data_IF_650096189775
#
_entry.id   IF_650096189775
#
_cell.length_a   1.000
_cell.length_b   1.000
_cell.length_c   1.000
_cell.angle_alpha   90.00
_cell.angle_beta   90.00
_cell.angle_gamma   90.00
#
_symmetry.space_group_name_H-M   'P 1'
#
loop_
_entity.id
_entity.type
_entity.pdbx_description
1 polymer ?
#
# COMPACT_ATOMS: atom_id res chain seq x y z
N UNK A 1 -18.11 13.32 9.83
CA UNK A 1 -17.69 14.37 9.15
C UNK A 1 -17.49 13.60 7.47
N UNK A 2 -17.80 14.46 6.49
CA UNK A 2 -17.57 13.78 4.98
C UNK A 2 -16.46 14.34 4.74
N UNK A 3 -15.71 13.38 4.23
CA UNK A 3 -13.94 13.32 3.46
C UNK A 3 -13.76 12.97 1.92
N UNK A 4 -13.21 13.20 1.23
CA UNK A 4 -12.88 12.61 0.18
C UNK A 4 -11.67 11.49 0.45
N UNK A 5 -12.06 9.90 -0.54
CA UNK A 5 -10.89 9.24 -0.77
C UNK A 5 -9.87 9.48 -1.93
N UNK A 6 -8.32 8.76 -1.77
CA UNK A 6 -7.80 8.86 -2.79
C UNK A 6 -7.90 8.49 -3.97
N UNK A 7 -9.52 8.04 -3.97
CA UNK A 7 -10.49 7.44 -5.15
C UNK A 7 -11.53 8.38 -5.72
N UNK A 8 -11.13 9.68 -5.09
CA UNK A 8 -12.10 10.82 -5.56
C UNK A 8 -13.92 10.53 -4.59
N UNK A 9 -14.30 9.45 -3.91
CA UNK A 9 -15.33 9.12 -3.43
C UNK A 9 -15.48 9.92 -2.29
N UNK A 10 -16.70 10.30 -1.97
CA UNK A 10 -16.83 11.06 -0.41
C UNK A 10 -17.63 9.44 0.27
N UNK A 11 -16.41 9.59 1.47
CA UNK A 11 -17.23 9.10 2.50
C UNK A 11 -16.98 9.63 3.74
N UNK A 12 -18.32 8.98 4.54
CA UNK A 12 -18.59 9.82 5.65
C UNK A 12 -18.41 8.65 6.79
N UNK A 13 -17.14 9.49 7.73
CA UNK A 13 -16.85 8.71 8.78
C UNK A 13 -17.09 9.89 10.26
N UNK A 14 -16.61 9.24 11.19
CA UNK A 14 -16.51 9.77 12.39
C UNK A 14 -15.84 10.48 12.52
N UNK A 15 -16.30 11.63 13.42
CA UNK A 15 -15.17 12.75 13.63
C UNK A 15 -14.14 12.20 14.41
N UNK A 16 -13.89 11.14 15.25
CA UNK A 16 -13.31 9.84 16.08
C UNK A 16 -13.70 8.47 15.51
N UNK A 17 -12.97 8.12 14.63
CA UNK A 17 -13.24 6.22 14.90
C UNK A 17 -13.01 5.70 15.93
N UNK A 18 -13.41 4.60 15.92
CA UNK A 18 -13.23 4.34 17.73
C UNK A 18 -12.51 2.83 16.92
N UNK A 19 -13.37 2.14 16.18
CA UNK A 19 -12.92 0.69 15.51
C UNK A 19 -12.78 0.49 14.27
N UNK A 20 -11.48 1.15 14.22
CA UNK A 20 -10.97 0.58 12.78
C UNK A 20 -10.18 -0.85 12.53
N UNK A 21 -10.75 -1.24 10.98
CA UNK A 21 -10.51 -2.06 10.66
C UNK A 21 -9.34 -2.12 9.09
N UNK A 22 -7.96 -2.50 9.70
CA UNK A 22 -7.20 -1.88 8.56
C UNK A 22 -7.08 -3.46 7.02
N UNK A 23 -7.62 -3.06 5.70
CA UNK A 23 -7.54 -4.49 5.26
C UNK A 23 -6.16 -4.20 4.49
N UNK A 24 -5.31 -3.85 4.59
CA UNK A 24 -3.56 -3.64 4.08
C UNK A 24 -1.95 -3.61 4.88
N UNK A 25 -1.20 -4.59 4.56
CA UNK A 25 -0.15 -4.53 5.64
C UNK A 25 0.28 -2.73 6.12
N UNK A 26 0.87 -2.37 4.84
CA UNK A 26 1.26 -1.00 4.82
C UNK A 26 0.68 -0.25 6.05
N UNK A 27 -0.90 -0.20 5.46
CA UNK A 27 -1.90 0.75 6.39
C UNK A 27 -1.73 0.36 8.21
N UNK A 28 -1.66 -0.76 8.11
CA UNK A 28 -1.49 -1.44 9.69
C UNK A 28 -0.27 -0.58 10.18
N UNK A 29 0.88 -1.03 9.47
CA UNK A 29 1.98 -0.24 9.95
C UNK A 29 2.16 0.86 10.04
N UNK A 30 1.64 1.66 9.60
CA UNK A 30 0.97 3.42 9.64
C UNK A 30 0.13 3.77 10.98
N UNK A 31 -0.95 2.68 11.11
CA UNK A 31 -1.81 3.48 12.01
C UNK A 31 -1.10 3.07 13.41
N UNK A 32 -0.44 1.75 13.37
CA UNK A 32 0.87 1.45 14.28
C UNK A 32 1.79 3.06 14.82
N UNK A 33 2.16 3.00 13.83
CA UNK A 33 3.17 4.49 14.28
C UNK A 33 2.64 5.89 14.60
N UNK A 34 1.39 5.90 14.02
CA UNK A 34 0.45 6.82 14.44
C UNK A 34 -0.12 6.82 15.71
N UNK A 35 -0.33 5.40 16.60
CA UNK A 35 -0.57 5.39 18.15
C UNK A 35 -1.73 4.74 18.19
N UNK A 36 -2.39 3.99 16.78
CA UNK A 36 -3.92 3.64 17.15
C UNK A 36 -4.16 2.74 17.67
N UNK A 37 -2.97 2.00 18.68
CA UNK A 37 -3.51 0.36 19.91
C UNK A 37 -4.83 -0.06 19.93
N UNK A 38 -5.49 1.01 20.26
CA UNK A 38 -7.09 0.79 20.99
C UNK A 38 -8.09 0.74 20.05
N UNK A 39 -7.50 1.74 18.75
CA UNK A 39 -9.06 2.11 17.72
C UNK A 39 -8.95 0.64 17.03
N UNK A 40 -7.22 0.22 16.65
CA UNK A 40 -7.50 -0.65 15.27
C UNK A 40 -8.28 -1.93 15.80
N UNK A 41 -8.98 -2.98 15.39
CA UNK A 41 -9.85 -3.94 16.18
C UNK A 41 -10.00 -4.72 14.93
N UNK A 42 -9.19 -4.64 14.09
CA UNK A 42 -9.27 -5.78 13.07
C UNK A 42 -8.05 -5.45 11.69
N UNK A 43 -7.71 -6.90 11.47
CA UNK A 43 -6.50 -6.52 10.46
C UNK A 43 -6.55 -7.84 9.39
N UNK A 44 -5.30 -8.20 8.34
CA UNK A 44 -5.57 -9.13 7.50
C UNK A 44 -5.01 -10.04 8.12
N UNK A 45 -4.69 -11.42 7.56
CA UNK A 45 -3.76 -12.02 7.99
C UNK A 45 -2.50 -12.15 7.43
N UNK A 46 -2.19 -11.15 6.82
CA UNK A 46 -0.89 -10.56 5.72
C UNK A 46 0.18 -9.15 6.64
N UNK A 47 -0.65 -8.69 7.34
CA UNK A 47 -0.42 -7.87 8.78
C UNK A 47 0.42 -8.23 9.78
N UNK A 48 1.48 -9.15 9.15
CA UNK A 48 2.27 -9.38 10.01
C UNK A 48 3.40 -8.54 11.37
N UNK A 49 3.07 -7.56 10.70
CA UNK A 49 3.43 -6.28 11.18
C UNK A 49 2.53 -5.42 11.81
N UNK A 50 3.11 -4.87 12.89
CA UNK A 50 3.88 -4.93 14.44
C UNK A 50 3.38 -6.53 14.79
N UNK A 51 4.22 -7.45 15.41
CA UNK A 51 4.12 -8.85 15.66
C UNK A 51 3.28 -8.83 16.68
N UNK A 52 2.95 -8.04 17.72
CA UNK A 52 2.33 -8.54 18.96
C UNK A 52 0.60 -7.73 18.27
N UNK A 53 0.46 -7.28 16.94
CA UNK A 53 -0.65 -6.89 16.85
C UNK A 53 -1.74 -7.81 16.08
N UNK A 54 -0.59 -8.47 14.96
CA UNK A 54 -0.94 -9.92 14.47
C UNK A 54 -0.91 -11.22 15.59
N UNK A 55 -0.51 -11.09 16.47
CA UNK A 55 -1.42 -12.11 17.56
C UNK A 55 -2.13 -11.84 18.55
N UNK A 56 -2.60 -10.58 18.73
CA UNK A 56 -3.69 -10.18 19.45
C UNK A 56 -4.95 -9.52 18.15
N UNK A 57 -4.54 -9.00 17.51
CA UNK A 57 -6.28 -8.07 16.81
C UNK A 57 -6.70 -9.67 16.19
N UNK A 58 -8.30 -9.22 15.79
CA UNK A 58 -8.72 -10.30 15.15
C UNK A 58 -8.44 -10.29 13.89
N UNK A 59 -8.13 -11.30 13.22
CA UNK A 59 -8.06 -11.62 11.42
C UNK A 59 -9.14 -11.83 10.50
N UNK A 60 -9.16 -10.87 10.23
CA UNK A 60 -10.40 -10.64 9.08
C UNK A 60 -10.31 -11.48 7.81
N UNK A 61 -9.64 -12.17 7.33
CA UNK A 61 -9.34 -12.69 6.02
C UNK A 61 -7.81 -12.36 5.56
N UNK A 62 -7.96 -12.41 4.13
CA UNK A 62 -6.77 -12.13 3.08
C UNK A 62 -7.10 -10.35 3.02
N UNK A 63 -5.96 -10.24 2.19
CA UNK A 63 -6.48 -8.93 1.56
C UNK A 63 -7.40 -8.78 -0.24
N UNK A 64 -7.83 -10.01 -0.71
CA UNK A 64 -8.90 -10.11 -1.44
C UNK A 64 -10.01 -11.28 -1.18
N UNK A 65 -9.75 -11.63 0.34
CA UNK A 65 -10.61 -12.78 0.78
C UNK A 65 -11.30 -12.97 2.09
N UNK A 66 -12.11 -11.39 2.36
CA UNK A 66 -12.59 -11.13 3.58
C UNK A 66 -13.89 -12.03 4.16
N UNK A 67 -13.67 -12.32 5.51
CA UNK A 67 -14.63 -12.66 5.96
C UNK A 67 -15.94 -11.91 6.72
N UNK A 68 -16.54 -11.62 6.13
CA UNK A 68 -17.99 -10.64 6.37
C UNK A 68 -18.27 -10.71 8.01
N UNK A 69 -18.41 -12.02 8.45
CA UNK A 69 -19.18 -12.07 9.48
C UNK A 69 -18.40 -11.32 10.68
N UNK A 70 -17.06 -11.85 10.32
CA UNK A 70 -16.22 -11.30 11.59
C UNK A 70 -16.19 -10.02 11.35
N UNK A 71 -16.35 -9.46 10.18
CA UNK A 71 -15.93 -7.43 9.95
C UNK A 71 -17.33 -7.07 10.83
N UNK A 72 -18.41 -7.74 10.58
CA UNK A 72 -19.91 -7.75 11.22
C UNK A 72 -19.51 -7.94 12.72
N UNK A 73 -19.37 -8.72 13.30
CA UNK A 73 -18.76 -8.70 14.54
C UNK A 73 -17.60 -7.78 15.09
N UNK A 74 -17.34 -7.56 14.55
CA UNK A 74 -15.85 -5.92 15.13
C UNK A 74 -16.30 -4.67 15.17
N UNK A 75 -18.02 -5.09 14.34
CA UNK A 75 -18.76 -3.42 14.29
C UNK A 75 -18.00 -2.32 14.07
N UNK A 76 -17.30 -2.32 13.11
CA UNK A 76 -16.30 -1.18 12.32
C UNK A 76 -16.87 0.33 12.15
N UNK A 77 -16.50 1.30 12.65
CA UNK A 77 -17.07 2.53 12.40
C UNK A 77 -16.04 3.26 11.21
N UNK A 78 -14.61 2.37 11.05
CA UNK A 78 -13.73 3.25 9.75
C UNK A 78 -13.24 1.69 8.78
N UNK A 79 -12.84 1.39 7.74
CA UNK A 79 -12.87 0.42 7.02
C UNK A 79 -11.15 1.14 6.14
N UNK A 80 -10.15 0.89 6.31
CA UNK A 80 -9.12 1.27 5.66
C UNK A 80 -8.19 0.42 4.56
N UNK A 81 -8.50 0.50 3.46
CA UNK A 81 -8.18 -0.18 1.98
C UNK A 81 -7.21 0.44 0.85
N UNK A 82 -6.79 -0.69 0.16
CA UNK A 82 -5.54 0.20 -0.91
C UNK A 82 -6.78 -0.75 -2.26
N UNK A 83 -6.64 0.22 -3.55
CA UNK A 83 -6.62 0.37 -4.69
C UNK A 83 -6.29 -1.30 -5.04
N UNK A 84 -5.02 -1.35 -5.19
CA UNK A 84 -4.38 -2.34 -5.83
C UNK A 84 -4.50 -4.33 -4.95
N UNK A 85 -4.38 -3.53 -3.36
CA UNK A 85 -4.34 -4.55 -3.28
C UNK A 85 -5.60 -5.60 -2.48
N UNK A 86 -7.15 -4.56 -2.78
CA UNK A 86 -8.04 -5.04 -2.21
C UNK A 86 -9.32 -5.12 -3.55
N UNK A 87 -9.98 -6.47 -3.59
CA UNK A 87 -11.20 -6.95 -4.76
C UNK A 87 -11.98 -5.70 -4.87
N UNK A 88 -12.51 -4.81 -5.64
CA UNK A 88 -13.30 -3.99 -6.18
C UNK A 88 -14.63 -4.37 -5.51
N UNK A 89 -15.06 -5.44 -5.73
CA UNK A 89 -16.43 -5.99 -5.76
C UNK A 89 -16.99 -6.25 -3.74
N UNK A 90 -15.44 -7.08 -3.03
CA UNK A 90 -15.64 -6.92 -2.09
C UNK A 90 -15.85 -5.36 -0.96
N UNK A 91 -14.77 -4.48 -1.86
CA UNK A 91 -14.82 -3.15 -1.06
C UNK A 91 -16.45 -2.52 -1.20
N UNK A 92 -17.02 -2.42 -2.76
CA UNK A 92 -18.01 -1.92 -2.74
C UNK A 92 -19.24 -2.65 -2.04
N UNK A 93 -19.17 -4.10 -1.44
CA UNK A 93 -19.67 -4.46 -0.48
C UNK A 93 -20.04 -3.77 0.93
N UNK A 94 -19.25 -4.09 0.91
CA UNK A 94 -17.93 -3.48 2.61
C UNK A 94 -18.99 -2.05 2.79
N UNK A 95 -18.49 -1.01 1.50
CA UNK A 95 -18.94 0.80 1.83
C UNK A 95 -20.78 0.67 1.58
N UNK A 96 -21.39 -0.04 1.40
CA UNK A 96 -23.39 -0.26 1.83
C UNK A 96 -23.55 -0.31 3.61
N UNK A 97 -22.44 -0.72 4.10
CA UNK A 97 -22.69 -1.15 5.63
C UNK A 97 -21.66 -0.23 5.58
N UNK A 98 -20.80 0.33 5.77
CA UNK A 98 -19.56 0.97 6.59
C UNK A 98 -19.13 2.14 5.87
N UNK A 99 -18.21 2.92 6.76
CA UNK A 99 -17.10 4.09 6.19
C UNK A 99 -16.44 3.32 5.36
N UNK A 100 -16.11 3.18 4.32
CA UNK A 100 -14.88 2.43 3.64
C UNK A 100 -14.11 3.50 2.89
N UNK A 101 -12.73 4.22 3.33
CA UNK A 101 -12.12 4.77 2.97
C UNK A 101 -10.54 4.32 2.53
N UNK A 102 -10.34 3.95 0.73
CA UNK A 102 -9.59 3.81 0.09
C UNK A 102 -8.48 4.89 -0.59
N UNK A 103 -7.13 4.44 -0.46
CA UNK A 103 -6.00 4.72 -0.87
C UNK A 103 -5.65 4.23 -2.48
N UNK A 104 -5.14 5.04 -3.34
CA UNK A 104 -4.81 4.66 -4.44
C UNK A 104 -3.04 5.81 -4.38
N UNK A 105 -2.41 5.07 -4.34
CA UNK A 105 -0.64 5.48 -4.44
C UNK A 105 -0.29 4.70 -5.59
N UNK A 106 0.46 5.83 -6.68
CA UNK A 106 1.16 5.34 -7.76
C UNK A 106 2.54 6.30 -7.75
N UNK A 107 2.55 7.12 -6.60
CA UNK A 107 4.02 7.93 -6.44
C UNK A 107 4.63 8.26 -4.58
N UNK A 108 5.43 9.11 -4.10
CA UNK A 108 5.49 9.44 -3.09
C UNK A 108 4.72 10.14 -2.70
N UNK A 109 4.41 11.36 -3.46
CA UNK A 109 3.75 12.34 -3.16
C UNK A 109 1.98 11.85 -2.91
N UNK A 110 1.98 11.13 -3.64
CA UNK A 110 0.36 10.01 -3.30
C UNK A 110 0.18 9.35 -1.89
N UNK A 111 1.88 8.81 -1.34
CA UNK A 111 1.78 8.01 -0.15
C UNK A 111 1.76 9.10 0.43
N UNK A 112 2.67 10.17 0.80
CA UNK A 112 2.93 11.66 1.72
C UNK A 112 1.28 12.00 1.72
N UNK A 113 0.79 12.13 0.84
CA UNK A 113 -0.96 12.54 0.97
C UNK A 113 -1.97 11.68 1.55
N UNK A 114 -1.62 10.42 2.00
CA UNK A 114 -2.05 9.45 2.23
C UNK A 114 -1.91 9.28 3.76
N UNK A 115 -0.67 9.44 4.04
CA UNK A 115 -0.13 9.85 5.68
C UNK A 115 -1.00 10.61 6.31
N UNK A 116 -0.98 11.59 5.55
CA UNK A 116 -1.91 13.11 6.07
C UNK A 116 -3.32 13.20 6.16
N UNK A 117 -3.84 12.40 5.16
CA UNK A 117 -5.53 12.38 5.69
C UNK A 117 -5.54 11.10 6.58
N UNK A 118 -4.58 10.27 6.70
CA UNK A 118 -5.24 8.91 7.70
C UNK A 118 -5.12 9.96 9.02
N UNK A 119 -4.00 10.21 9.06
CA UNK A 119 -3.72 11.66 9.90
C UNK A 119 -5.06 12.34 10.73
N UNK A 120 -5.32 12.78 9.60
CA UNK A 120 -6.61 13.82 9.54
C UNK A 120 -7.96 12.69 10.24
N UNK A 121 -8.29 11.65 9.32
CA UNK A 121 -9.15 10.99 9.67
C UNK A 121 -9.26 10.37 11.16
N UNK A 122 -8.44 10.23 11.85
CA UNK A 122 -7.83 9.79 12.97
C UNK A 122 -7.31 9.98 13.99
N UNK A 123 -7.20 12.00 13.63
CA UNK A 123 -6.94 12.89 14.82
C UNK A 123 -5.81 12.66 15.26
N UNK A 124 -4.37 12.60 14.36
CA UNK A 124 -3.51 11.99 14.68
C UNK A 124 -2.21 12.77 13.61
N UNK A 125 -3.31 14.19 13.53
CA UNK A 125 -2.02 15.11 12.84
C UNK A 125 -0.44 15.33 12.72
N UNK A 126 -0.06 15.32 13.92
CA UNK A 126 0.82 15.50 14.39
C UNK A 126 1.53 14.02 14.48
N UNK A 127 1.28 13.51 14.69
CA UNK A 127 2.04 11.88 14.25
C UNK A 127 2.28 11.65 12.69
N UNK A 128 1.16 12.12 12.04
CA UNK A 128 1.44 12.16 10.59
C UNK A 128 2.45 12.88 9.95
N UNK A 129 2.67 14.15 10.40
CA UNK A 129 3.40 15.26 10.14
C UNK A 129 4.67 15.15 10.82
N UNK A 130 4.91 14.50 11.30
CA UNK A 130 6.34 13.81 12.55
C UNK A 130 6.48 12.88 10.62
N UNK A 131 5.70 11.79 10.71
CA UNK A 131 6.77 10.61 9.65
C UNK A 131 6.98 11.36 8.51
N UNK A 132 5.60 12.16 7.43
CA UNK A 132 5.96 12.88 6.13
C UNK A 132 7.37 13.85 6.52
N UNK A 133 7.65 14.22 7.65
CA UNK A 133 8.75 15.13 7.79
C UNK A 133 9.93 14.10 7.77
N UNK A 134 9.93 12.98 8.09
CA UNK A 134 11.14 12.13 8.65
C UNK A 134 11.49 11.22 7.05
N UNK A 135 10.33 11.10 6.07
CA UNK A 135 10.46 10.34 5.18
C UNK A 135 10.97 11.41 3.74
N UNK A 136 10.71 12.72 3.82
CA UNK A 136 11.13 14.13 3.06
C UNK A 136 12.68 14.13 3.81
N UNK A 137 12.77 13.86 4.82
CA UNK A 137 14.26 14.45 5.34
C UNK A 137 14.76 13.16 4.84
N UNK A 138 14.84 11.84 4.68
CA UNK A 138 14.97 10.41 4.65
C UNK A 138 15.81 10.87 2.88
N UNK A 139 14.63 11.34 2.14
CA UNK A 139 14.85 10.88 0.51
C UNK A 139 15.73 12.40 -0.06
N UNK A 140 15.73 13.65 0.78
CA UNK A 140 16.89 14.63 1.25
C UNK A 140 18.36 14.08 0.64
N UNK A 141 18.21 13.72 1.55
CA UNK A 141 19.88 12.96 1.93
C UNK A 141 20.34 12.27 0.86
N UNK A 142 19.47 11.40 0.20
CA UNK A 142 19.59 10.73 -0.97
C UNK A 142 20.19 10.97 -1.51
N UNK A 143 21.81 11.29 -1.89
CA UNK A 143 22.28 11.58 -3.06
C UNK A 143 21.62 10.77 -4.52
N UNK A 144 20.96 11.04 -5.07
CA UNK A 144 20.70 10.43 -6.58
C UNK A 144 21.59 10.45 -7.86
N UNK A 145 22.86 9.36 -7.45
CA UNK A 145 23.61 9.28 -8.20
C UNK A 145 22.76 8.24 -9.47
N UNK A 146 23.22 8.11 -11.04
CA UNK A 146 22.45 7.62 -12.12
C UNK A 146 23.22 6.60 -12.03
N UNK A 147 22.71 5.28 -11.61
CA UNK A 147 22.95 3.85 -11.63
C UNK A 147 22.85 3.44 -13.25
N UNK A 148 22.19 3.94 -13.93
CA UNK A 148 21.83 2.83 -15.03
C UNK A 148 20.61 2.50 -14.93
N UNK A 149 19.75 1.76 -16.12
CA UNK A 149 18.94 1.59 -16.61
C UNK A 149 18.48 -0.09 -15.70
N UNK A 150 17.47 -0.03 -15.75
CA UNK A 150 16.77 -1.41 -14.67
C UNK A 150 15.49 -1.85 -15.52
N UNK A 151 15.34 -3.26 -14.90
CA UNK A 151 13.94 -4.06 -15.21
C UNK A 151 13.67 -4.57 -13.83
N UNK A 152 12.31 -4.33 -13.80
CA UNK A 152 12.06 -4.79 -12.14
C UNK A 152 11.10 -6.04 -12.41
N UNK A 153 11.75 -7.53 -12.01
CA UNK A 153 10.52 -8.39 -11.52
C UNK A 153 10.02 -8.51 -10.88
N UNK A 154 8.61 -8.66 -10.74
CA UNK A 154 7.58 -9.26 -9.77
C UNK A 154 7.33 -10.64 -9.83
N UNK A 155 7.21 -10.85 -11.11
CA UNK A 155 6.34 -12.30 -11.42
C UNK A 155 7.35 -13.27 -12.28
N UNK A 156 7.09 -14.57 -11.89
CA UNK A 156 7.76 -15.68 -12.93
C UNK A 156 6.95 -16.47 -13.89
N UNK A 157 6.85 -16.64 -14.59
CA UNK A 157 5.82 -17.66 -15.46
C UNK A 157 4.45 -17.21 -15.58
N UNK A 158 4.24 -16.10 -15.91
CA UNK A 158 4.78 -15.41 -16.92
C UNK A 158 5.63 -14.29 -16.65
N UNK A 159 7.03 -13.84 -17.43
CA UNK A 159 7.52 -12.73 -16.44
C UNK A 159 6.77 -11.14 -16.29
N UNK A 160 6.76 -10.73 -15.25
CA UNK A 160 6.14 -9.68 -15.39
C UNK A 160 6.75 -8.68 -14.67
N UNK A 161 6.41 -7.35 -14.81
CA UNK A 161 7.64 -6.40 -14.55
C UNK A 161 6.60 -4.92 -14.27
N UNK A 162 7.36 -4.19 -13.67
CA UNK A 162 6.66 -2.58 -13.36
C UNK A 162 6.52 -1.77 -14.36
N UNK A 163 5.91 -1.09 -14.26
CA UNK A 163 5.76 0.07 -15.57
C UNK A 163 5.26 1.00 -15.09
N UNK A 164 5.08 1.99 -15.98
CA UNK A 164 5.03 3.50 -15.60
C UNK A 164 3.98 3.86 -14.53
N UNK A 165 3.14 3.88 -14.10
CA UNK A 165 1.75 4.60 -13.20
C UNK A 165 1.76 3.35 -12.19
N UNK A 166 3.10 3.37 -11.57
CA UNK A 166 3.19 1.76 -10.84
C UNK A 166 4.37 2.79 -9.34
N UNK A 167 3.99 2.88 -8.35
CA UNK A 167 4.68 3.15 -6.79
C UNK A 167 5.89 2.75 -7.04
N UNK A 168 6.21 1.50 -6.91
CA UNK A 168 8.00 0.43 -7.81
C UNK A 168 8.54 1.44 -8.95
N UNK A 169 7.94 2.24 -9.78
CA UNK A 169 8.52 2.96 -10.84
C UNK A 169 8.70 4.67 -10.51
N UNK A 170 8.15 4.95 -9.46
CA UNK A 170 8.69 6.08 -8.86
C UNK A 170 10.28 5.62 -8.10
N UNK A 171 9.80 4.84 -7.04
CA UNK A 171 10.77 4.79 -6.34
C UNK A 171 12.28 3.92 -6.96
N UNK A 172 12.30 3.36 -7.99
CA UNK A 172 13.36 3.14 -9.03
C UNK A 172 13.91 4.39 -9.25
N UNK A 173 13.15 5.14 -9.82
CA UNK A 173 13.61 7.11 -10.38
C UNK A 173 14.24 7.34 -8.68
N UNK A 174 13.67 7.85 -7.98
CA UNK A 174 14.23 8.03 -6.62
C UNK A 174 15.78 7.26 -6.57
N UNK A 175 15.55 6.09 -6.51
CA UNK A 175 16.92 5.56 -5.98
C UNK A 175 17.90 5.84 -7.53
N UNK A 176 17.68 6.35 -8.27
CA UNK A 176 18.65 6.83 -9.32
C UNK A 176 19.13 5.65 -11.00
N UNK A 177 17.46 4.72 -10.57
CA UNK A 177 16.99 3.94 -11.66
C UNK A 177 16.70 4.45 -12.96
N UNK A 178 16.87 4.29 -14.12
CA UNK A 178 15.99 4.44 -15.06
C UNK A 178 15.75 3.38 -15.56
N UNK A 179 13.98 3.00 -15.34
CA UNK A 179 13.09 2.01 -16.01
C UNK A 179 13.08 2.32 -17.50
N UNK A 180 13.10 0.99 -17.81
CA UNK A 180 13.45 0.70 -19.18
C UNK A 180 11.85 0.44 -19.68
N UNK A 181 11.22 -0.15 -18.99
CA UNK A 181 9.57 -0.67 -19.46
C UNK A 181 8.63 0.85 -19.28
N UNK A 182 8.24 0.94 -20.37
CA UNK A 182 7.12 2.46 -20.52
C UNK A 182 5.96 2.02 -20.59
N UNK A 183 5.76 1.07 -20.70
CA UNK A 183 3.75 0.46 -20.72
C UNK A 183 3.32 0.31 -19.03
N UNK A 184 2.46 0.52 -19.00
CA UNK A 184 1.14 0.83 -17.53
C UNK A 184 1.23 -0.22 -16.97
N UNK A 185 1.10 0.11 -15.60
CA UNK A 185 0.84 -1.12 -14.94
C UNK A 185 1.99 -2.17 -14.61
N UNK A 186 1.40 -3.99 -15.16
CA UNK A 186 2.41 -4.45 -14.60
C UNK A 186 2.11 -5.52 -15.75
N UNK A 187 3.56 -5.33 -16.90
CA UNK A 187 3.02 -5.80 -18.40
C UNK A 187 3.68 -7.23 -18.26
N UNK A 188 3.11 -8.05 -19.12
CA UNK A 188 4.46 -9.21 -19.09
C UNK A 188 5.75 -8.99 -19.95
N UNK A 189 6.38 -9.35 -19.77
CA UNK A 189 8.00 -10.24 -20.67
C UNK A 189 7.62 -11.58 -20.82
N UNK A 190 8.73 -11.07 -22.13
CA UNK A 190 9.79 -12.68 -22.75
C UNK A 190 10.93 -12.20 -22.25
N UNK A 191 11.52 -13.64 -22.20
CA UNK A 191 12.88 -13.70 -21.78
C UNK A 191 14.31 -13.15 -22.94
N UNK A 192 12.90 -12.68 -24.22
CA UNK A 192 13.70 -12.40 -25.61
C UNK A 192 13.66 -11.01 -25.35
N UNK A 193 12.30 -10.45 -24.76
CA UNK A 193 11.98 -8.87 -24.81
C UNK A 193 13.53 -8.56 -23.64
N UNK A 194 13.40 -9.02 -22.89
CA UNK A 194 14.29 -8.50 -22.14
C UNK A 194 15.78 -8.66 -21.97
N UNK A 195 16.44 -9.62 -22.79
CA UNK A 195 17.29 -9.78 -23.65
C UNK A 195 17.44 -8.34 -24.52
N UNK A 196 16.94 -8.29 -25.30
CA UNK A 196 16.65 -7.15 -26.54
C UNK A 196 16.81 -5.51 -25.80
N UNK A 197 16.63 -5.58 -24.59
CA UNK A 197 15.83 -4.20 -23.97
C UNK A 197 17.22 -3.85 -23.34
N UNK A 198 18.16 -5.49 -23.19
CA UNK A 198 19.30 -5.30 -22.36
C UNK A 198 19.83 -4.02 -21.12
N UNK A 199 19.02 -4.11 -19.92
CA UNK A 199 18.93 -3.56 -18.96
C UNK A 199 20.58 -3.77 -18.57
N UNK A 200 21.70 -2.27 -17.49
CA UNK A 200 22.48 -2.41 -16.67
C UNK A 200 21.89 -3.44 -15.57
N UNK A 201 20.90 -3.21 -15.20
CA UNK A 201 20.37 -3.60 -14.00
C UNK A 201 19.10 -4.46 -14.14
N UNK A 202 19.12 -5.81 -13.98
CA UNK A 202 17.59 -7.48 -13.67
C UNK A 202 17.87 -7.20 -11.85
N UNK A 203 16.39 -6.43 -11.84
CA UNK A 203 16.64 -6.22 -10.31
C UNK A 203 15.04 -7.39 -10.04
N UNK A 204 14.84 -8.36 -8.77
CA UNK A 204 13.97 -9.43 -8.78
C UNK A 204 13.72 -8.93 -7.31
N UNK A 205 12.25 -8.88 -7.26
CA UNK A 205 11.53 -8.97 -6.12
C UNK A 205 11.90 -10.21 -5.30
N UNK A 206 11.32 -9.88 -4.23
CA UNK A 206 11.41 -11.19 -3.01
C UNK A 206 10.26 -11.69 -2.40
N UNK A 207 9.03 -10.54 -3.05
CA UNK A 207 7.92 -10.94 -3.10
C UNK A 207 7.03 -10.27 -4.25
N UNK A 208 5.25 -10.98 -4.84
CA UNK A 208 4.78 -12.02 -4.35
C UNK A 208 5.60 -13.05 -4.73
N UNK A 209 6.41 -12.80 -5.70
CA UNK A 209 7.17 -13.93 -6.28
C UNK A 209 8.94 -14.06 -5.72
N UNK A 210 8.98 -14.90 -5.08
CA UNK A 210 10.13 -15.39 -4.15
C UNK A 210 11.30 -16.14 -5.27
N UNK A 211 12.24 -14.68 -5.66
CA UNK A 211 12.95 -15.11 -7.13
C UNK A 211 14.42 -15.77 -5.65
N UNK A 212 14.09 -16.72 -6.35
CA UNK A 212 15.94 -17.27 -5.39
C UNK A 212 17.01 -17.92 -6.83
N UNK A 213 18.16 -17.33 -5.61
CA UNK A 213 19.10 -18.82 -6.40
C UNK A 213 19.05 -20.18 -6.54
N UNK A 214 19.74 -20.79 -8.03
CA UNK A 214 19.39 -22.08 -7.67
C UNK A 214 20.87 -22.41 -7.50
#
# INVERSE_FOLDING_TARGET
MLVEDQMGRQVDVPDRPKRIISLVPSQTELLYDLGLEQEVVGITKFCIHPQHWHQAKERVGGTKDFHLDKIQALEPDLIIGNKEENEKELIEGLAENYPVWMSDISDLDDALDMIELIGQLTQREKEAEGIVVDILSGFDILKTEQKGSAIYLIWKNPFMSVGTDTFIHDMLGKAGFENLIKEARYPELTLESIKKTAPDHLLLSSEPYPFKEK
#
